data_IF_436590206879
#
_entry.id   IF_436590206879
#
_cell.length_a   1.000
_cell.length_b   1.000
_cell.length_c   1.000
_cell.angle_alpha   90.00
_cell.angle_beta   90.00
_cell.angle_gamma   90.00
#
_symmetry.space_group_name_H-M   'P 1'
#
loop_
_entity.id
_entity.type
_entity.pdbx_description
1 polymer ?
#
# COMPACT_ATOMS: atom_id res chain seq x y z
N UNK A 1 -14.45 9.06 -7.69
CA UNK A 1 -12.95 8.97 -7.81
C UNK A 1 -12.17 9.03 -9.37
N UNK A 2 -12.86 7.89 -10.66
CA UNK A 2 -12.31 8.30 -11.93
C UNK A 2 -11.82 9.36 -12.21
N UNK A 3 -12.83 10.25 -12.43
CA UNK A 3 -13.28 11.72 -12.76
C UNK A 3 -12.41 13.07 -12.22
N UNK A 4 -12.28 12.78 -10.94
CA UNK A 4 -12.08 13.45 -9.60
C UNK A 4 -10.74 14.67 -9.78
N UNK A 5 -10.84 15.58 -9.98
CA UNK A 5 -9.80 16.48 -9.98
C UNK A 5 -8.68 16.11 -9.07
N UNK A 6 -7.00 16.27 -9.02
CA UNK A 6 -6.68 15.79 -7.54
C UNK A 6 -5.44 16.86 -8.24
N UNK A 7 -5.62 17.83 -7.33
CA UNK A 7 -4.94 18.77 -7.05
C UNK A 7 -3.62 19.20 -6.62
N UNK A 8 -3.02 18.00 -5.83
CA UNK A 8 -2.03 17.68 -5.24
C UNK A 8 -0.95 16.33 -6.02
N UNK A 9 0.12 16.71 -5.87
CA UNK A 9 0.54 15.68 -7.02
C UNK A 9 0.87 14.67 -5.59
N UNK A 10 1.32 14.74 -4.53
CA UNK A 10 1.63 14.07 -3.69
C UNK A 10 0.62 14.31 -2.41
N UNK A 11 0.52 13.54 -1.27
CA UNK A 11 0.64 13.76 0.35
C UNK A 11 0.97 12.87 0.88
N UNK A 12 1.43 13.54 1.75
CA UNK A 12 1.52 12.86 3.54
C UNK A 12 0.35 12.94 4.80
N UNK A 13 0.22 11.93 5.63
CA UNK A 13 -0.48 12.04 6.53
C UNK A 13 0.31 11.17 7.87
N UNK A 14 0.92 12.16 7.96
CA UNK A 14 2.13 11.81 9.34
C UNK A 14 2.40 12.76 10.40
N UNK A 15 3.23 12.32 11.15
CA UNK A 15 4.00 13.40 12.03
C UNK A 15 5.02 12.76 12.44
N UNK A 16 6.04 13.93 12.85
CA UNK A 16 7.45 13.08 12.86
C UNK A 16 7.74 12.50 14.18
N UNK A 17 8.60 11.93 14.49
CA UNK A 17 9.34 11.02 15.23
C UNK A 17 10.31 11.77 16.08
N UNK A 18 10.22 12.71 16.71
CA UNK A 18 11.45 13.74 17.80
C UNK A 18 12.40 12.68 18.28
N UNK A 19 11.60 11.56 18.85
CA UNK A 19 12.73 10.14 19.77
C UNK A 19 13.94 9.61 18.90
N UNK A 20 13.29 9.44 17.70
CA UNK A 20 14.23 8.90 16.38
C UNK A 20 14.66 9.48 15.46
N UNK A 21 16.17 10.13 16.13
CA UNK A 21 17.11 10.96 14.87
C UNK A 21 16.85 9.94 13.61
N UNK A 22 16.54 10.40 12.83
CA UNK A 22 16.70 10.09 11.16
C UNK A 22 15.34 8.96 10.61
N UNK A 23 14.80 9.70 11.37
CA UNK A 23 13.02 8.78 10.94
C UNK A 23 12.73 9.38 9.02
N UNK A 24 12.47 8.15 8.51
CA UNK A 24 11.94 7.79 7.23
C UNK A 24 10.60 9.55 6.82
N UNK A 25 10.35 9.32 8.64
CA UNK A 25 8.92 10.15 8.54
C UNK A 25 9.34 11.46 8.38
N UNK A 26 10.21 11.80 9.05
CA UNK A 26 10.92 13.35 9.03
C UNK A 26 11.49 13.78 7.83
N UNK A 27 12.25 12.85 7.47
CA UNK A 27 12.77 13.18 6.03
C UNK A 27 11.49 13.24 4.71
N UNK A 28 10.17 12.64 4.59
CA UNK A 28 9.07 12.67 3.82
C UNK A 28 8.77 14.07 4.30
N UNK A 29 8.35 14.35 5.50
CA UNK A 29 8.23 15.62 6.03
C UNK A 29 8.57 16.62 5.40
N UNK A 30 10.16 17.30 5.49
CA UNK A 30 10.99 17.79 5.07
C UNK A 30 10.76 18.01 3.48
N UNK A 31 10.62 16.71 2.80
CA UNK A 31 10.48 17.09 1.29
C UNK A 31 9.41 17.16 1.15
N UNK A 32 8.27 16.97 1.88
CA UNK A 32 6.67 17.18 1.64
C UNK A 32 6.83 19.04 1.93
N UNK A 33 7.48 19.50 2.75
CA UNK A 33 7.22 20.99 3.32
C UNK A 33 7.77 22.06 2.51
N UNK A 34 9.17 21.45 1.85
CA UNK A 34 9.93 22.32 0.85
C UNK A 34 9.34 22.03 -1.12
N UNK A 35 8.15 20.70 -1.43
CA UNK A 35 7.27 20.73 -2.16
C UNK A 35 6.15 21.65 -2.21
N UNK A 36 6.19 22.62 -3.20
CA UNK A 36 4.35 23.21 -3.42
C UNK A 36 3.43 22.24 -4.14
N UNK A 37 4.09 21.32 -4.20
CA UNK A 37 3.14 19.99 -5.26
C UNK A 37 2.75 18.88 -3.99
N UNK A 38 3.57 19.05 -2.46
CA UNK A 38 2.86 18.21 -1.42
C UNK A 38 2.01 18.86 -0.90
N UNK A 39 1.31 18.17 0.08
CA UNK A 39 -0.49 18.53 0.50
C UNK A 39 0.46 16.96 2.47
N UNK A 40 0.43 17.99 3.51
CA UNK A 40 1.17 17.91 4.71
C UNK A 40 -0.49 17.35 5.41
N UNK A 41 -0.44 16.36 5.76
CA UNK A 41 -1.55 16.57 6.90
C UNK A 41 -1.13 15.97 8.39
N UNK A 42 -0.77 16.79 9.32
CA UNK A 42 0.11 16.85 10.42
C UNK A 42 -0.24 16.25 11.57
N UNK A 43 -0.02 14.75 11.80
CA UNK A 43 -0.82 13.96 13.31
C UNK A 43 0.00 14.72 14.03
N UNK A 44 -0.16 15.48 14.94
CA UNK A 44 0.40 16.35 16.03
C UNK A 44 -0.58 16.08 17.21
N UNK A 45 0.00 15.63 18.44
CA UNK A 45 -0.80 15.88 20.08
C UNK A 45 -1.21 17.72 20.40
N UNK A 46 -2.79 17.49 20.03
CA UNK A 46 -3.09 18.69 20.47
C UNK A 46 -4.26 19.34 19.11
N UNK A 47 -3.85 19.04 17.83
CA UNK A 47 -4.56 19.18 16.75
C UNK A 47 -4.52 18.06 15.47
N UNK A 48 -4.69 16.60 15.92
CA UNK A 48 -4.71 15.58 15.38
C UNK A 48 -5.77 15.59 14.28
N UNK A 49 -5.66 16.06 13.39
CA UNK A 49 -6.20 15.99 11.54
C UNK A 49 -5.96 14.70 11.10
N UNK A 50 -5.43 13.66 11.35
CA UNK A 50 -5.53 12.58 11.03
C UNK A 50 -6.71 11.70 11.88
N UNK A 51 -6.70 12.01 13.16
CA UNK A 51 -8.09 10.77 13.77
C UNK A 51 -9.53 11.37 12.66
N UNK A 52 -9.27 12.65 12.40
CA UNK A 52 -10.80 12.93 11.57
C UNK A 52 -10.31 11.98 10.27
N UNK A 53 -11.32 11.08 10.25
CA UNK A 53 -10.98 9.89 8.56
C UNK A 53 -12.06 10.92 7.40
N UNK A 54 -12.30 11.91 7.46
CA UNK A 54 -12.94 13.40 6.76
C UNK A 54 -11.84 14.15 6.30
N UNK A 55 -11.18 14.48 6.83
CA UNK A 55 -10.17 15.37 6.92
C UNK A 55 -9.40 14.42 5.54
N UNK A 56 -8.69 13.58 6.11
CA UNK A 56 -7.80 12.67 5.44
C UNK A 56 -8.00 12.07 4.67
N UNK A 57 -9.24 11.21 3.92
CA UNK A 57 -10.07 11.07 2.89
C UNK A 57 -9.79 12.64 2.05
N UNK A 58 -10.62 13.44 2.33
CA UNK A 58 -10.60 14.47 1.66
C UNK A 58 -8.69 14.76 0.94
N UNK A 59 -8.10 15.18 1.59
CA UNK A 59 -6.95 14.99 0.82
C UNK A 59 -6.73 13.68 0.11
N UNK A 60 -6.34 12.56 0.67
CA UNK A 60 -6.14 11.53 -0.44
C UNK A 60 -6.82 11.73 -1.62
N UNK A 61 -8.34 11.91 -1.57
CA UNK A 61 -8.90 11.92 -2.67
C UNK A 61 -8.19 13.38 -3.97
N UNK A 62 -8.09 14.38 -3.21
CA UNK A 62 -7.32 15.23 -3.93
C UNK A 62 -6.01 15.23 -4.22
N UNK A 63 -5.02 13.93 -4.11
CA UNK A 63 -3.95 13.69 -4.52
C UNK A 63 -3.70 12.88 -5.14
N UNK A 64 -2.63 12.96 -5.81
CA UNK A 64 -2.63 11.84 -6.70
C UNK A 64 -1.82 10.39 -6.66
N UNK A 65 -0.83 10.67 -5.52
CA UNK A 65 -0.27 9.79 -4.95
C UNK A 65 -0.01 9.90 -3.44
N UNK A 66 -0.41 8.86 -2.49
CA UNK A 66 -0.43 9.28 -0.87
C UNK A 66 0.79 8.36 -0.29
N UNK A 67 1.85 8.84 0.11
CA UNK A 67 2.85 8.47 0.95
C UNK A 67 2.87 7.64 2.16
N UNK A 68 3.44 6.15 1.85
CA UNK A 68 3.01 5.20 2.71
C UNK A 68 3.87 4.32 3.76
N UNK A 69 5.20 5.70 4.41
CA UNK A 69 6.57 5.11 4.72
C UNK A 69 5.75 3.62 5.71
N UNK A 70 6.85 2.93 6.39
CA UNK A 70 7.29 2.27 7.66
C UNK A 70 6.69 3.09 8.51
N UNK A 71 5.85 2.57 9.71
CA UNK A 71 6.04 3.00 11.19
C UNK A 71 6.76 2.20 12.18
N UNK A 72 6.12 1.71 13.08
CA UNK A 72 6.67 0.69 13.97
C UNK A 72 6.20 -0.78 13.90
N UNK A 73 5.44 -0.70 12.88
CA UNK A 73 5.26 -1.87 11.52
C UNK A 73 5.83 -1.57 10.59
N UNK A 74 5.58 -2.84 9.33
CA UNK A 74 5.63 -2.32 7.83
C UNK A 74 4.54 -1.61 7.45
N UNK A 75 3.26 -1.84 8.02
CA UNK A 75 1.84 -1.82 7.87
C UNK A 75 0.93 -0.58 8.61
N UNK A 76 0.25 -0.29 7.56
CA UNK A 76 -0.38 1.12 8.11
C UNK A 76 -2.05 1.44 7.72
N UNK A 77 -3.09 1.93 8.29
CA UNK A 77 -4.21 1.85 8.57
C UNK A 77 -4.31 2.76 7.02
N UNK A 78 -3.07 3.72 7.11
CA UNK A 78 -3.53 4.92 6.26
C UNK A 78 -2.96 4.32 4.17
N UNK A 79 -2.55 3.07 4.45
CA UNK A 79 -2.47 2.62 3.30
C UNK A 79 -3.40 1.71 2.29
N UNK A 80 -4.81 1.53 3.35
CA UNK A 80 -5.83 1.15 2.74
C UNK A 80 -6.88 2.66 2.66
N UNK A 81 -6.76 3.75 3.55
CA UNK A 81 -7.53 4.74 3.57
C UNK A 81 -7.02 5.56 1.99
N UNK A 82 -5.69 5.42 1.51
CA UNK A 82 -5.52 5.64 0.42
C UNK A 82 -5.90 4.87 -0.57
N UNK A 83 -5.80 3.56 -1.02
CA UNK A 83 -6.97 2.63 -2.01
C UNK A 83 -8.52 2.98 -2.31
N UNK A 84 -8.97 3.26 -0.79
CA UNK A 84 -10.32 3.77 -0.68
C UNK A 84 -10.39 5.28 -1.61
N UNK A 85 -9.47 6.04 -1.44
CA UNK A 85 -9.68 7.38 -1.60
C UNK A 85 -9.01 7.11 -3.22
N UNK A 86 -8.56 5.82 -3.83
CA UNK A 86 -7.91 5.76 -5.06
C UNK A 86 -6.74 6.96 -5.44
N UNK A 87 -6.14 7.15 -4.01
CA UNK A 87 -4.87 7.68 -4.01
C UNK A 87 -4.01 6.46 -4.16
N UNK A 88 -2.88 6.86 -5.37
CA UNK A 88 -2.25 5.43 -5.74
C UNK A 88 -0.49 5.56 -4.18
N UNK A 89 -1.10 4.01 -4.12
CA UNK A 89 0.38 4.26 -2.61
C UNK A 89 1.33 4.39 -3.18
N UNK A 90 2.41 5.43 -1.98
CA UNK A 90 3.94 5.27 -2.43
C UNK A 90 4.37 4.52 -1.09
N UNK A 91 5.31 3.04 -1.46
CA UNK A 91 5.97 2.27 -0.30
C UNK A 91 7.42 2.67 -0.31
N UNK A 92 7.96 2.18 0.95
CA UNK A 92 9.35 2.67 0.92
C UNK A 92 9.91 2.08 1.48
N UNK A 93 8.90 0.42 1.88
CA UNK A 93 9.65 -1.00 2.39
C UNK A 93 9.04 -1.83 1.40
N UNK A 94 9.18 -2.85 1.17
CA UNK A 94 8.66 -4.04 0.33
C UNK A 94 7.85 -4.82 1.25
N UNK A 95 8.30 -4.73 2.74
CA UNK A 95 7.50 -5.37 3.75
C UNK A 95 5.76 -4.61 3.90
N UNK A 96 5.81 -2.79 3.49
CA UNK A 96 4.42 -2.41 3.51
C UNK A 96 3.63 -3.11 2.70
N UNK A 97 3.31 -3.79 1.60
CA UNK A 97 2.62 -4.27 0.60
C UNK A 97 3.11 -5.78 0.10
N UNK A 98 4.23 -5.73 -0.60
CA UNK A 98 4.22 -6.81 -1.55
C UNK A 98 4.16 -8.26 -1.11
N UNK A 99 4.97 -8.14 0.21
CA UNK A 99 4.77 -9.94 0.82
C UNK A 99 3.40 -10.14 1.95
N UNK A 100 2.77 -8.76 2.39
CA UNK A 100 2.03 -9.86 3.20
C UNK A 100 0.58 -9.24 2.81
N UNK A 101 0.06 -8.80 2.02
CA UNK A 101 -1.12 -8.80 1.12
C UNK A 101 -1.38 -9.97 -0.14
N UNK A 102 -0.60 -10.73 -0.52
CA UNK A 102 -0.56 -11.63 -1.62
C UNK A 102 -1.90 -11.94 -1.78
N UNK A 103 -2.92 -12.79 -1.25
CA UNK A 103 -4.32 -12.62 -1.93
C UNK A 103 -5.04 -11.39 -2.04
N UNK A 104 -4.46 -10.45 -1.61
CA UNK A 104 -5.62 -9.41 -1.74
C UNK A 104 -4.59 -8.29 -3.00
N UNK A 105 -3.72 -8.00 -3.02
CA UNK A 105 -3.33 -7.18 -4.17
C UNK A 105 -2.72 -7.79 -5.30
N UNK A 106 -2.15 -6.70 -6.49
CA UNK A 106 -1.36 -8.04 -7.52
C UNK A 106 -0.30 -7.89 -7.13
N UNK A 107 0.31 -9.44 -8.02
CA UNK A 107 1.53 -9.96 -7.95
C UNK A 107 2.70 -8.74 -8.33
N UNK A 108 1.84 -7.96 -9.49
CA UNK A 108 2.59 -6.55 -9.86
C UNK A 108 2.73 -5.37 -9.23
N UNK A 109 3.93 -5.37 -8.22
CA UNK A 109 3.95 -4.08 -7.28
C UNK A 109 3.30 -2.92 -8.45
N UNK A 110 4.39 -2.55 -9.64
CA UNK A 110 3.87 -1.49 -10.44
C UNK A 110 2.43 -1.23 -11.06
N UNK A 111 1.97 -2.05 -11.22
CA UNK A 111 0.61 -1.79 -11.36
C UNK A 111 -0.60 -0.60 -10.65
N UNK A 112 -0.24 -0.66 -9.46
CA UNK A 112 -1.03 -0.57 -8.45
C UNK A 112 0.35 0.45 -7.39
N UNK A 113 0.86 0.61 -6.87
CA UNK A 113 1.84 1.32 -6.37
C UNK A 113 3.14 1.73 -6.91
N UNK A 114 3.69 3.19 -6.06
CA UNK A 114 5.47 3.47 -6.56
C UNK A 114 5.90 2.53 -5.35
N UNK A 115 7.01 2.53 -5.70
CA UNK A 115 8.61 2.12 -4.60
C UNK A 115 9.37 2.76 -4.74
N UNK A 116 9.87 3.74 -3.42
CA UNK A 116 10.63 4.62 -3.29
C UNK A 116 11.61 3.67 -2.38
N UNK A 117 13.06 3.43 -2.52
CA UNK A 117 13.61 3.26 -1.45
C UNK A 117 14.19 3.85 -0.39
N UNK A 118 13.70 3.70 1.10
CA UNK A 118 13.60 4.25 2.15
C UNK A 118 15.77 4.37 2.55
N UNK A 119 16.00 3.47 1.85
CA UNK A 119 17.76 3.87 1.66
C UNK A 119 18.13 4.42 1.01
N UNK A 120 17.63 4.67 -0.61
CA UNK A 120 17.91 5.92 -1.79
C UNK A 120 17.30 7.43 -0.70
N UNK A 121 16.19 7.99 0.02
CA UNK A 121 16.17 9.05 0.72
C UNK A 121 17.22 9.07 1.39
N UNK A 122 17.43 7.97 2.54
CA UNK A 122 18.62 8.61 3.26
C UNK A 122 19.61 8.67 2.44
N UNK A 123 19.90 8.25 1.85
CA UNK A 123 21.48 8.66 1.37
C UNK A 123 21.14 9.77 0.03
N UNK A 124 19.99 10.66 0.55
CA UNK A 124 19.74 11.41 -0.95
C UNK A 124 20.28 11.17 -2.05
N UNK A 125 19.85 10.42 -2.71
CA UNK A 125 19.56 9.58 -3.84
C UNK A 125 18.96 10.28 -4.63
N UNK A 126 17.98 10.09 -3.67
CA UNK A 126 16.19 10.20 -4.53
C UNK A 126 15.47 11.46 -4.15
N UNK A 127 14.63 11.98 -4.76
CA UNK A 127 14.03 13.07 -4.55
C UNK A 127 12.72 12.71 -4.57
N UNK A 128 11.18 13.04 -3.62
CA UNK A 128 10.17 12.09 -3.90
C UNK A 128 9.33 13.03 -5.17
N UNK A 129 9.55 14.36 -5.10
CA UNK A 129 8.73 15.03 -6.07
C UNK A 129 9.32 15.23 -7.40
N UNK A 130 10.11 14.70 -7.30
CA UNK A 130 11.57 14.34 -8.84
C UNK A 130 10.71 13.12 -9.52
N UNK A 131 10.66 12.19 -8.39
CA UNK A 131 10.67 10.90 -8.94
C UNK A 131 9.04 10.28 -9.13
N UNK A 132 8.07 11.39 -8.36
CA UNK A 132 6.70 11.23 -9.00
C UNK A 132 6.39 11.76 -10.27
N UNK A 133 7.22 13.21 -10.10
CA UNK A 133 6.86 14.00 -11.43
C UNK A 133 7.42 13.49 -12.66
N UNK A 134 8.10 12.40 -12.59
CA UNK A 134 8.88 11.82 -13.44
C UNK A 134 7.90 10.51 -14.37
N UNK A 135 6.81 10.39 -13.50
CA UNK A 135 5.40 9.15 -13.97
C UNK A 135 4.79 9.38 -14.94
N UNK A 136 4.46 9.01 -16.39
CA UNK A 136 3.73 9.70 -17.59
C UNK A 136 2.69 9.84 -16.77
N UNK A 137 1.49 10.47 -17.09
CA UNK A 137 0.01 10.64 -16.90
C UNK A 137 -0.64 9.91 -17.52
N UNK A 138 0.10 9.00 -18.27
CA UNK A 138 -1.00 7.41 -19.00
C UNK A 138 -0.68 6.26 -17.66
N UNK A 139 0.36 5.88 -17.21
CA UNK A 139 0.80 5.14 -16.19
C UNK A 139 0.13 5.43 -14.91
N UNK A 140 0.13 6.89 -14.44
CA UNK A 140 -0.47 7.24 -13.09
C UNK A 140 -2.19 6.93 -13.51
N UNK A 141 -2.75 7.20 -14.90
CA UNK A 141 -4.14 6.64 -15.04
C UNK A 141 -4.26 5.34 -14.59
N UNK A 142 -3.31 4.47 -15.01
CA UNK A 142 -3.35 2.83 -15.24
C UNK A 142 -3.30 2.48 -13.86
N UNK A 143 -2.60 3.24 -12.87
CA UNK A 143 -2.24 2.66 -12.03
C UNK A 143 -4.07 2.67 -10.44
N UNK A 144 -3.91 4.16 -10.87
CA UNK A 144 -5.07 4.76 -10.52
C UNK A 144 -6.67 3.46 -11.07
N UNK A 145 -6.30 3.03 -11.70
CA UNK A 145 -7.87 2.31 -12.17
C UNK A 145 -7.52 1.04 -11.48
N UNK A 146 -6.52 0.63 -11.46
CA UNK A 146 -6.11 -0.96 -10.48
C UNK A 146 -6.34 -0.46 -9.27
N UNK A 147 -5.71 0.53 -8.92
CA UNK A 147 -6.19 0.87 -7.45
C UNK A 147 -7.82 1.08 -6.96
N UNK A 148 -8.50 1.76 -7.85
CA UNK A 148 -10.13 1.14 -7.96
C UNK A 148 -10.24 -0.09 -7.90
N UNK A 149 -9.82 -0.84 -8.53
CA UNK A 149 -10.45 -2.62 -8.66
C UNK A 149 -9.96 -3.02 -7.67
N UNK A 150 -8.96 -2.73 -6.74
CA UNK A 150 -8.64 -3.28 -5.10
C UNK A 150 -9.41 -3.06 -4.31
N UNK A 151 -10.36 -1.79 -4.52
CA UNK A 151 -11.03 -1.56 -3.18
C UNK A 151 -12.06 -2.69 -2.68
N UNK A 152 -12.83 -3.21 -3.81
CA UNK A 152 -13.38 -4.45 -2.89
C UNK A 152 -12.92 -5.53 -2.18
N UNK A 153 -11.72 -5.98 -2.76
CA UNK A 153 -10.97 -6.72 -1.91
C UNK A 153 -10.16 -6.25 -0.91
N UNK A 154 -9.68 -4.97 -0.51
CA UNK A 154 -9.72 -5.09 1.16
C UNK A 154 -10.88 -4.24 1.79
N UNK A 155 -11.75 -4.50 1.49
CA UNK A 155 -13.30 -4.10 2.40
C UNK A 155 -14.03 -5.06 2.78
N UNK A 156 -15.17 -5.08 4.06
CA UNK A 156 -16.01 -6.25 3.97
C UNK A 156 -16.74 -5.74 3.24
N UNK A 157 -18.04 -6.36 2.88
CA UNK A 157 -19.31 -6.07 2.46
C UNK A 157 -20.13 -6.17 3.54
N UNK A 158 -21.22 -4.91 3.33
CA UNK A 158 -22.19 -5.17 4.53
C UNK A 158 -23.06 -6.24 4.28
N UNK A 159 -23.48 -7.64 5.31
CA UNK A 159 -24.08 -8.82 5.10
C UNK A 159 -25.39 -8.53 4.94
N UNK A 160 -25.85 -7.12 5.12
CA UNK A 160 -27.53 -6.13 5.48
C UNK A 160 -27.46 -6.18 3.70
N UNK A 161 -26.60 -5.65 2.87
CA UNK A 161 -27.11 -4.96 1.84
C UNK A 161 -27.04 -6.31 0.59
N UNK A 162 -27.89 -6.26 -0.33
CA UNK A 162 -27.99 -7.44 -1.13
C UNK A 162 -26.60 -7.00 -1.48
N UNK A 163 -26.57 -8.97 -1.76
CA UNK A 163 -24.71 -9.42 -2.24
C UNK A 163 -23.98 -8.88 -3.50
N UNK A 164 -23.08 -8.52 -3.30
CA UNK A 164 -22.69 -7.88 -4.98
C UNK A 164 -22.01 -9.74 -5.49
N UNK A 165 -23.24 -9.54 -6.51
CA UNK A 165 -23.15 -11.51 -7.08
C UNK A 165 -21.79 -11.79 -7.78
N UNK A 166 -21.22 -10.57 -8.01
CA UNK A 166 -20.15 -10.54 -9.26
C UNK A 166 -18.75 -10.45 -8.81
N UNK A 167 -18.64 -9.74 -7.12
CA UNK A 167 -17.50 -8.99 -6.68
C UNK A 167 -17.15 -9.45 -5.01
N UNK A 168 -16.41 -10.30 -5.16
CA UNK A 168 -15.45 -10.73 -3.66
C UNK A 168 -15.08 -9.78 -2.91
N UNK A 169 -15.46 -9.78 -1.91
CA UNK A 169 -15.24 -8.57 -1.04
C UNK A 169 -13.46 -9.46 -0.05
N UNK A 170 -12.61 -8.60 0.52
CA UNK A 170 -12.15 -9.04 1.69
C UNK A 170 -11.80 -9.94 2.39
N UNK A 171 -13.30 -10.48 2.92
CA UNK A 171 -13.59 -11.66 3.73
C UNK A 171 -13.75 -12.91 2.78
N UNK A 172 -14.07 -12.91 1.50
CA UNK A 172 -14.38 -14.30 0.29
C UNK A 172 -13.02 -14.16 0.18
N UNK A 173 -12.20 -13.57 -0.32
CA UNK A 173 -11.09 -13.93 -0.74
C UNK A 173 -10.40 -14.20 0.15
N UNK A 174 -10.46 -14.11 1.94
CA UNK A 174 -9.18 -14.30 2.46
C UNK A 174 -9.97 -16.24 3.26
N UNK A 175 -11.31 -16.30 2.90
CA UNK A 175 -11.82 -17.27 3.12
C UNK A 175 -11.63 -18.67 2.41
N UNK A 176 -11.22 -17.99 0.84
CA UNK A 176 -10.94 -18.70 -0.28
C UNK A 176 -9.44 -19.40 -0.57
N UNK A 177 -8.45 -18.20 0.23
CA UNK A 177 -7.08 -18.63 0.23
C UNK A 177 -6.81 -19.63 1.05
N UNK A 178 -7.28 -19.54 2.31
CA UNK A 178 -7.37 -20.45 3.52
C UNK A 178 -7.88 -21.34 2.85
N UNK A 179 -9.08 -21.68 2.03
CA UNK A 179 -9.39 -23.33 1.66
C UNK A 179 -8.51 -23.99 0.54
N UNK A 180 -8.01 -22.95 -0.22
CA UNK A 180 -7.29 -23.20 -1.52
C UNK A 180 -5.83 -24.07 -1.17
N UNK A 181 -5.58 -23.11 0.35
CA UNK A 181 -4.47 -23.64 0.89
C UNK A 181 -4.11 -25.33 1.75
N UNK A 182 -5.33 -25.43 2.09
CA UNK A 182 -5.92 -26.48 3.27
C UNK A 182 -6.08 -27.62 1.85
N UNK A 183 -6.64 -27.50 0.74
CA UNK A 183 -7.28 -28.56 -0.05
C UNK A 183 -5.22 -29.25 -0.76
N UNK A 184 -4.32 -27.66 -0.99
CA UNK A 184 -2.99 -28.40 -1.62
C UNK A 184 -1.87 -28.72 -0.51
N UNK A 185 -2.41 -28.66 0.80
CA UNK A 185 -1.87 -29.74 1.68
C UNK A 185 -1.98 -31.03 1.63
N UNK A 186 -3.54 -30.93 1.67
CA UNK A 186 -4.13 -31.99 1.83
C UNK A 186 -3.53 -33.02 0.28
N UNK A 187 -3.78 -32.32 -0.65
CA UNK A 187 -2.89 -33.06 -1.82
C UNK A 187 -1.35 -33.69 -1.60
N UNK A 188 -0.57 -32.70 -1.44
CA UNK A 188 0.48 -32.65 -0.80
C UNK A 188 1.01 -33.99 0.27
N UNK A 189 0.06 -34.01 0.72
CA UNK A 189 0.34 -35.53 2.17
C UNK A 189 -0.08 -36.29 1.31
N UNK A 190 -1.16 -36.86 0.35
CA UNK A 190 -1.45 -38.10 -0.18
C UNK A 190 -0.08 -38.34 -1.18
N UNK A 191 0.31 -37.70 -1.54
CA UNK A 191 1.33 -37.62 -2.95
C UNK A 191 2.61 -37.70 -2.13
N UNK A 192 3.09 -37.73 -0.54
CA UNK A 192 3.79 -38.25 0.12
C UNK A 192 4.90 -37.13 0.36
N UNK A 193 4.48 -35.73 -0.19
CA UNK A 193 5.33 -34.66 0.43
C UNK A 193 5.54 -34.27 1.62
N UNK A 194 6.24 -33.56 1.86
CA UNK A 194 6.26 -32.66 3.62
C UNK A 194 5.92 -31.62 2.95
N UNK A 195 4.83 -31.06 3.80
CA UNK A 195 3.61 -30.23 4.25
C UNK A 195 4.69 -28.73 4.97
N UNK A 196 5.60 -29.31 5.46
CA UNK A 196 6.19 -28.21 6.04
C UNK A 196 7.13 -27.23 5.29
N UNK A 197 7.12 -27.55 4.42
CA UNK A 197 7.61 -26.91 2.93
C UNK A 197 6.80 -25.54 2.76
N UNK A 198 5.48 -26.03 2.90
CA UNK A 198 4.34 -24.79 3.01
C UNK A 198 4.23 -23.51 3.85
N UNK A 199 5.11 -23.99 5.02
CA UNK A 199 5.43 -23.19 6.13
C UNK A 199 6.77 -22.54 7.04
N UNK A 200 7.95 -22.19 5.18
CA UNK A 200 9.25 -21.74 6.07
C UNK A 200 9.23 -20.70 7.17
N UNK A 201 9.91 -21.22 8.19
CA UNK A 201 9.67 -20.45 9.65
C UNK A 201 10.23 -19.38 9.34
N UNK A 202 11.44 -18.65 8.38
CA UNK A 202 12.27 -17.96 7.92
C UNK A 202 12.60 -17.62 6.97
N UNK A 203 11.44 -16.90 5.83
CA UNK A 203 12.63 -16.20 4.64
C UNK A 203 12.99 -15.44 4.60
N UNK A 204 14.37 -15.20 4.58
CA UNK A 204 15.21 -14.56 4.86
C UNK A 204 15.78 -13.14 3.28
N UNK A 205 14.76 -14.18 2.23
CA UNK A 205 14.87 -13.10 1.10
C UNK A 205 13.30 -12.46 1.28
N UNK A 206 12.71 -12.47 2.01
CA UNK A 206 11.03 -12.49 2.41
C UNK A 206 10.97 -10.99 1.68
N UNK A 207 11.98 -10.27 1.72
CA UNK A 207 12.08 -8.48 1.42
C UNK A 207 12.70 -8.10 0.75
N UNK A 208 13.45 -9.33 -0.33
CA UNK A 208 13.64 -9.08 -1.87
C UNK A 208 12.65 -8.56 -2.72
N UNK A 209 12.48 -8.04 -3.70
CA UNK A 209 11.72 -6.83 -4.56
C UNK A 209 11.30 -8.39 -5.53
N UNK A 210 10.33 -8.51 -5.59
CA UNK A 210 9.80 -9.74 -6.75
C UNK A 210 10.05 -9.16 -7.67
N UNK A 211 10.89 -10.16 -8.92
CA UNK A 211 11.61 -10.68 -10.04
C UNK A 211 10.70 -10.22 -11.29
N UNK A 212 10.81 -9.64 -12.29
CA UNK A 212 9.66 -9.75 -13.50
C UNK A 212 9.56 -11.30 -13.78
N UNK A 213 8.39 -11.68 -13.01
CA UNK A 213 7.94 -13.19 -13.53
C UNK A 213 7.61 -14.00 -12.65
N UNK A 214 8.54 -13.71 -11.56
CA UNK A 214 8.48 -14.71 -9.80
C UNK A 214 7.00 -14.92 -9.73
N UNK A 215 6.51 -16.59 -9.88
CA UNK A 215 4.97 -16.38 -8.73
C UNK A 215 5.62 -16.68 -7.94
N UNK A 216 4.89 -15.91 -6.87
CA UNK A 216 5.11 -16.31 -5.68
C UNK A 216 4.09 -17.61 -4.91
N UNK A 217 4.84 -18.55 -4.47
CA UNK A 217 4.44 -19.71 -4.15
C UNK A 217 3.42 -20.05 -3.36
#
# INVERSE_FOLDING_TARGET
>A
MRKRKRRHLFSFAGAARPDLKDSIRDMIINQCQSSSSCKLVGCHRGANKCDDPLNVMKVFEASVFCLQPSGDSYTRRSTFDSILAGCIPVFFHPGSAYVQYLWHFPSTPSKYSVFISEKDIRDQKVMINETLHRIPKRQVSAMREEVIRLIPRVIYADPRAPRLETVEDAFDIAVKGVLDRVERIRRDMKEGKDPGIAFPELNTTKFDMPGPGERQS
#
